data_IF_758627891645
#
_entry.id   IF_758627891645
#
_cell.length_a   1.000
_cell.length_b   1.000
_cell.length_c   1.000
_cell.angle_alpha   90.00
_cell.angle_beta   90.00
_cell.angle_gamma   90.00
#
_symmetry.space_group_name_H-M   'P 1'
#
loop_
_entity.id
_entity.type
_entity.pdbx_description
1 polymer ?
#
# COMPACT_ATOMS: atom_id res chain seq x y z
N UNK A 1 -15.14 -4.45 -2.07
CA UNK A 1 -14.84 -4.51 -3.36
C UNK A 1 -13.17 -4.21 -3.65
N UNK A 2 -12.33 -4.93 -4.36
CA UNK A 2 -10.49 -3.93 -4.76
C UNK A 2 -11.02 -3.37 -5.74
N UNK A 3 -10.21 -2.41 -5.67
CA UNK A 3 -10.70 -1.34 -6.54
C UNK A 3 -9.40 -1.54 -8.14
N UNK A 4 -9.78 -1.66 -9.09
CA UNK A 4 -9.37 -1.85 -9.99
C UNK A 4 -9.11 -0.51 -10.97
N UNK A 5 -8.17 -0.98 -12.36
CA UNK A 5 -7.70 -0.11 -13.32
C UNK A 5 -7.61 -0.87 -14.58
N UNK A 6 -8.26 -0.43 -15.44
CA UNK A 6 -8.14 -1.58 -16.72
C UNK A 6 -7.23 -1.33 -17.44
N UNK A 7 -6.38 -2.13 -17.80
CA UNK A 7 -4.95 -2.19 -19.11
C UNK A 7 -5.24 -1.75 -20.09
N UNK A 8 -5.59 -0.40 -20.48
CA UNK A 8 -5.65 0.41 -21.82
C UNK A 8 -4.66 0.93 -21.89
N UNK A 9 -4.51 1.62 -23.28
CA UNK A 9 -3.72 3.09 -23.30
C UNK A 9 -4.46 4.29 -22.67
N UNK A 10 -5.33 4.52 -22.81
CA UNK A 10 -6.13 5.58 -22.02
C UNK A 10 -5.83 5.48 -20.54
N UNK A 11 -5.76 4.63 -19.53
CA UNK A 11 -5.03 4.54 -18.60
C UNK A 11 -3.98 4.59 -18.33
N UNK A 12 -2.83 4.00 -19.03
CA UNK A 12 -1.65 4.55 -19.21
C UNK A 12 -1.38 5.93 -19.44
N UNK A 13 -2.22 6.51 -20.06
CA UNK A 13 -1.75 8.03 -20.99
C UNK A 13 -2.24 8.48 -18.90
N UNK A 14 -3.24 8.36 -18.59
CA UNK A 14 -3.99 8.66 -17.30
C UNK A 14 -2.73 8.73 -15.87
N UNK A 15 -2.46 7.43 -15.88
CA UNK A 15 -1.51 7.20 -14.56
C UNK A 15 -0.18 7.63 -15.26
N UNK A 16 -0.16 7.85 -16.49
CA UNK A 16 1.24 9.02 -16.25
C UNK A 16 1.78 10.58 -16.74
N UNK A 17 0.14 11.18 -16.71
CA UNK A 17 -0.59 12.45 -15.95
C UNK A 17 -0.27 12.64 -14.55
N UNK A 18 -0.41 11.60 -13.57
CA UNK A 18 0.04 11.93 -12.62
C UNK A 18 0.92 11.91 -11.81
N UNK A 19 1.60 11.13 -12.80
CA UNK A 19 3.59 11.28 -12.27
C UNK A 19 3.94 12.58 -12.85
N UNK A 20 3.40 13.23 -13.63
CA UNK A 20 3.82 14.46 -14.68
C UNK A 20 3.49 15.62 -14.07
N UNK A 21 1.84 15.39 -13.69
CA UNK A 21 1.57 16.14 -12.38
C UNK A 21 1.52 16.68 -11.39
N UNK A 22 2.79 15.38 -10.93
CA UNK A 22 3.39 15.37 -9.49
C UNK A 22 2.56 14.82 -8.13
N UNK A 23 2.15 14.46 -8.74
CA UNK A 23 0.91 14.03 -7.76
C UNK A 23 1.64 12.74 -6.53
N UNK A 24 2.30 11.78 -7.94
CA UNK A 24 3.11 10.59 -7.51
C UNK A 24 4.51 10.97 -8.39
N UNK A 25 5.03 9.51 -7.72
CA UNK A 25 6.13 9.41 -8.14
C UNK A 25 6.16 7.86 -8.35
N UNK A 26 6.87 6.95 -9.25
CA UNK A 26 6.49 5.69 -9.21
C UNK A 26 6.56 5.45 -11.00
N UNK A 27 7.11 3.85 -10.95
CA UNK A 27 7.36 3.21 -12.61
C UNK A 27 6.45 2.48 -12.80
N UNK A 28 5.42 2.38 -13.99
CA UNK A 28 4.62 1.94 -14.98
C UNK A 28 4.89 0.97 -15.95
N UNK A 29 4.94 -0.17 -15.88
CA UNK A 29 5.11 -1.46 -16.35
C UNK A 29 3.63 -1.86 -16.87
N UNK A 30 4.23 -3.10 -18.14
CA UNK A 30 2.13 -3.44 -18.87
C UNK A 30 1.96 -4.58 -17.67
N UNK A 31 2.48 -4.90 -16.95
CA UNK A 31 2.17 -6.04 -15.49
C UNK A 31 1.90 -5.31 -14.10
N UNK A 32 2.32 -4.37 -14.38
CA UNK A 32 2.65 -3.64 -12.89
C UNK A 32 2.95 -2.44 -12.82
N UNK A 33 2.12 -1.66 -11.84
CA UNK A 33 2.10 0.08 -11.72
C UNK A 33 2.74 -0.11 -10.06
N UNK A 34 3.41 0.42 -9.89
CA UNK A 34 3.95 0.91 -8.60
C UNK A 34 3.84 2.73 -8.05
N UNK A 35 3.32 2.88 -7.44
CA UNK A 35 3.45 4.49 -7.21
C UNK A 35 3.85 4.92 -5.73
N UNK A 36 4.05 5.87 -5.31
CA UNK A 36 4.24 6.55 -4.06
C UNK A 36 3.43 8.07 -4.24
N UNK A 37 2.97 8.65 -3.03
CA UNK A 37 2.53 9.85 -3.13
C UNK A 37 3.76 10.72 -2.81
N UNK A 38 3.83 11.62 -3.41
CA UNK A 38 4.50 12.91 -3.56
C UNK A 38 3.69 13.68 -2.34
N UNK A 39 4.30 14.29 -1.18
CA UNK A 39 3.82 15.06 -0.32
C UNK A 39 4.51 16.10 -0.25
N UNK A 40 3.94 17.41 -0.47
CA UNK A 40 4.94 18.34 -0.58
C UNK A 40 4.72 19.27 0.69
N UNK A 41 5.63 19.92 1.73
CA UNK A 41 7.34 19.95 0.95
C UNK A 41 7.70 18.33 0.71
N UNK A 42 8.63 17.89 -0.73
CA UNK A 42 9.31 16.78 -0.57
C UNK A 42 9.82 16.04 0.40
N UNK A 43 10.51 17.47 0.92
CA UNK A 43 12.09 17.29 1.75
C UNK A 43 11.66 16.71 3.51
N UNK A 44 10.22 16.44 3.67
CA UNK A 44 9.62 15.95 4.98
C UNK A 44 8.71 14.78 5.00
N UNK A 45 8.60 13.88 3.20
CA UNK A 45 7.91 13.15 2.78
C UNK A 45 8.76 11.97 2.37
N UNK A 46 8.99 10.61 3.77
CA UNK A 46 9.57 9.46 3.43
C UNK A 46 8.16 8.72 3.31
N UNK A 47 7.61 8.65 2.58
CA UNK A 47 6.58 7.70 2.17
C UNK A 47 7.02 6.26 2.72
N UNK A 48 6.93 5.53 3.67
CA UNK A 48 7.12 4.15 4.04
C UNK A 48 6.22 3.10 3.41
N UNK A 49 5.28 3.54 2.37
CA UNK A 49 4.31 3.41 1.96
C UNK A 49 4.40 3.39 0.44
N UNK A 50 3.73 2.06 -0.65
CA UNK A 50 3.78 2.16 -1.60
C UNK A 50 2.53 1.53 -2.02
N UNK A 51 1.64 2.41 -2.96
CA UNK A 51 0.57 1.58 -3.67
C UNK A 51 1.11 0.85 -5.16
N UNK A 52 0.61 -0.82 -4.88
CA UNK A 52 1.13 -1.43 -6.07
C UNK A 52 -0.06 -1.71 -6.87
N UNK A 53 -0.08 -1.90 -8.56
CA UNK A 53 -1.41 -2.20 -9.26
C UNK A 53 -0.71 -3.72 -9.78
N UNK A 54 -1.40 -4.88 -9.54
CA UNK A 54 -0.80 -6.08 -9.99
C UNK A 54 -1.99 -6.54 -11.31
N UNK A 55 -1.46 -6.83 -12.33
CA UNK A 55 -2.46 -7.45 -13.60
C UNK A 55 -3.28 -8.98 -13.14
N UNK A 56 -4.21 -8.95 -13.30
CA UNK A 56 -5.13 -10.07 -13.18
C UNK A 56 -5.52 -10.58 -14.52
N UNK A 57 -6.23 -11.87 -14.41
CA UNK A 57 -6.68 -12.37 -15.29
C UNK A 57 -7.68 -11.95 -16.52
N UNK A 58 -8.47 -10.74 -16.04
CA UNK A 58 -9.43 -9.70 -16.53
C UNK A 58 -8.70 -8.83 -17.02
N UNK A 59 -7.21 -8.32 -17.49
CA UNK A 59 -6.67 -7.70 -18.00
C UNK A 59 -6.73 -6.24 -17.03
N UNK A 60 -6.86 -6.61 -15.56
CA UNK A 60 -7.19 -5.16 -14.70
C UNK A 60 -5.64 -5.23 -14.22
N UNK A 61 -5.64 -3.62 -13.51
CA UNK A 61 -4.59 -3.55 -12.54
C UNK A 61 -5.17 -3.85 -10.66
N UNK A 62 -4.80 -4.69 -10.48
CA UNK A 62 -5.58 -4.68 -8.83
C UNK A 62 -4.88 -3.80 -7.52
N UNK A 63 -5.34 -3.05 -7.43
CA UNK A 63 -4.69 -1.98 -6.57
C UNK A 63 -4.85 -2.32 -5.04
N UNK A 64 -3.50 -2.60 -4.71
CA UNK A 64 -2.77 -3.23 -3.72
C UNK A 64 -2.26 -1.76 -3.11
N UNK A 65 -1.95 -2.03 -1.67
CA UNK A 65 -1.24 -0.91 -0.56
C UNK A 65 0.20 -1.96 0.18
N UNK A 66 1.43 -1.38 -0.12
CA UNK A 66 2.46 -2.20 0.71
C UNK A 66 3.55 -1.26 1.21
N UNK A 67 4.19 -1.98 2.98
CA UNK A 67 5.25 -1.24 2.96
C UNK A 67 6.52 -1.06 1.59
N UNK A 68 6.83 -0.32 1.69
CA UNK A 68 8.50 -0.38 0.94
C UNK A 68 9.32 -1.05 1.78
N UNK A 69 10.33 -1.52 1.15
CA UNK A 69 11.31 -1.83 1.14
C UNK A 69 12.36 -1.17 1.82
N UNK A 70 12.71 -1.69 3.11
CA UNK A 70 13.43 -2.73 3.33
C UNK A 70 12.27 -2.96 4.89
N UNK A 71 11.17 -1.73 4.87
CA UNK A 71 10.26 -1.81 6.08
C UNK A 71 9.40 -3.28 5.94
N UNK A 72 9.39 -3.81 4.35
CA UNK A 72 8.67 -4.72 4.34
C UNK A 72 9.12 -6.07 4.82
N UNK A 73 9.83 -5.86 4.96
CA UNK A 73 11.16 -7.56 5.41
C UNK A 73 11.00 -7.00 7.02
N UNK A 74 11.35 -6.11 7.78
CA UNK A 74 10.90 -5.53 8.98
C UNK A 74 9.89 -6.17 9.60
N UNK A 75 8.87 -5.92 8.83
CA UNK A 75 7.54 -6.37 9.57
C UNK A 75 7.17 -7.57 9.44
N UNK A 76 7.95 -8.55 8.53
CA UNK A 76 7.56 -9.52 8.51
C UNK A 76 8.59 -10.36 9.15
N UNK A 77 9.46 -10.10 9.76
CA UNK A 77 10.66 -11.07 10.38
C UNK A 77 9.91 -10.18 12.15
N UNK A 78 9.98 -9.06 12.25
CA UNK A 78 9.17 -8.80 13.40
C UNK A 78 8.18 -9.78 13.81
N UNK A 79 7.11 -10.04 13.04
CA UNK A 79 5.83 -11.18 13.12
C UNK A 79 6.62 -12.16 12.90
N UNK A 80 7.28 -12.91 12.53
CA UNK A 80 7.83 -14.00 13.07
C UNK A 80 8.29 -14.15 14.03
N UNK A 81 9.22 -12.99 14.70
CA UNK A 81 9.56 -12.90 16.31
C UNK A 81 9.17 -12.94 16.99
N UNK A 82 7.40 -12.22 16.85
CA UNK A 82 6.43 -11.90 17.86
C UNK A 82 5.93 -13.25 18.08
N UNK A 83 5.44 -14.11 16.64
CA UNK A 83 5.04 -15.73 16.58
C UNK A 83 5.98 -16.20 17.88
N UNK A 84 7.35 -16.43 17.90
CA UNK A 84 7.99 -17.54 18.57
C UNK A 84 7.64 -16.98 20.19
N UNK A 85 8.00 -15.67 20.44
CA UNK A 85 8.17 -14.97 21.43
C UNK A 85 6.46 -15.69 22.16
N UNK A 86 5.50 -15.51 21.41
CA UNK A 86 4.26 -15.86 21.79
C UNK A 86 4.34 -17.74 22.87
N UNK A 87 4.66 -18.40 21.55
CA UNK A 87 4.27 -19.68 21.75
C UNK A 87 5.43 -20.10 22.90
N UNK A 88 6.44 -20.03 23.12
CA UNK A 88 7.76 -19.41 23.92
C UNK A 88 7.17 -18.74 25.53
N UNK A 89 6.30 -17.79 25.65
CA UNK A 89 5.49 -17.43 26.60
C UNK A 89 4.69 -18.19 26.80
N UNK A 90 3.66 -18.96 26.36
CA UNK A 90 2.92 -19.61 26.57
C UNK A 90 3.10 -21.41 27.19
N UNK A 91 4.14 -21.75 26.68
CA UNK A 91 5.07 -23.03 26.91
C UNK A 91 5.69 -22.60 28.63
N UNK A 92 6.34 -21.40 28.92
CA UNK A 92 6.10 -20.83 30.24
C UNK A 92 5.39 -20.57 31.13
N UNK A 93 4.63 -21.12 31.15
CA UNK A 93 2.73 -20.09 31.64
C UNK A 93 2.50 -18.68 31.81
N UNK A 94 3.16 -18.26 30.63
CA UNK A 94 3.05 -16.67 30.94
C UNK A 94 1.96 -16.67 29.91
N UNK A 95 0.81 -16.52 29.69
CA UNK A 95 -0.35 -16.36 29.02
C UNK A 95 -1.09 -14.82 28.80
N UNK A 96 -0.64 -14.03 29.43
CA UNK A 96 -0.81 -12.65 29.16
C UNK A 96 0.14 -11.84 28.74
N UNK A 97 1.81 -12.43 28.81
CA UNK A 97 2.41 -11.47 28.02
C UNK A 97 2.61 -11.52 26.33
N UNK A 98 1.89 -12.24 25.75
CA UNK A 98 1.64 -12.19 24.10
C UNK A 98 1.10 -10.87 24.13
N UNK A 99 0.02 -10.64 24.61
CA UNK A 99 -1.24 -9.61 24.55
C UNK A 99 -0.71 -8.09 24.38
N UNK A 100 -0.24 -7.72 25.59
CA UNK A 100 0.58 -6.50 25.42
C UNK A 100 1.80 -6.07 24.60
N UNK A 101 2.62 -7.12 24.59
CA UNK A 101 4.08 -7.25 23.96
C UNK A 101 3.54 -7.64 22.03
N UNK A 102 2.82 -8.35 21.89
CA UNK A 102 2.41 -8.82 20.40
C UNK A 102 1.20 -8.46 19.68
N UNK A 103 0.16 -8.93 20.25
CA UNK A 103 -1.26 -8.80 19.94
C UNK A 103 -1.64 -7.65 19.61
N UNK A 104 -1.99 -6.61 20.97
CA UNK A 104 -2.53 -5.19 21.06
C UNK A 104 -1.57 -4.37 20.19
N UNK A 105 0.19 -4.46 20.04
CA UNK A 105 0.73 -3.33 18.81
C UNK A 105 0.30 -3.66 17.16
N UNK A 106 0.41 -5.37 17.14
CA UNK A 106 -0.02 -5.75 16.09
C UNK A 106 -1.24 -5.26 15.53
N UNK A 107 -2.03 -5.36 16.45
CA UNK A 107 -3.32 -4.85 16.29
C UNK A 107 -3.48 -3.56 15.82
N UNK A 108 -3.37 -2.74 16.59
CA UNK A 108 -3.07 -1.27 16.28
C UNK A 108 -2.24 -0.67 15.17
N UNK A 109 -1.13 -1.57 14.33
CA UNK A 109 -0.45 -1.54 13.25
C UNK A 109 -1.07 -1.97 11.98
N UNK A 110 -2.15 -3.03 12.17
CA UNK A 110 -2.87 -3.41 10.98
C UNK A 110 -4.05 -2.40 10.94
N UNK A 111 -4.87 -2.06 12.02
CA UNK A 111 -5.97 -0.92 11.64
C UNK A 111 -5.32 0.36 11.36
N UNK A 112 -4.39 0.78 11.58
CA UNK A 112 -3.74 2.02 10.49
C UNK A 112 -3.09 1.76 9.69
N UNK A 113 -2.56 0.71 9.33
CA UNK A 113 -2.40 0.32 7.67
C UNK A 113 -3.25 -0.06 7.06
N UNK A 114 -4.43 -0.61 7.30
CA UNK A 114 -6.22 -0.16 6.79
C UNK A 114 -6.54 0.87 6.74
N UNK A 115 -6.50 1.65 7.19
CA UNK A 115 -7.46 2.77 7.09
C UNK A 115 -6.24 3.84 6.14
N UNK A 116 -4.92 3.77 6.20
CA UNK A 116 -3.72 4.48 5.27
C UNK A 116 -4.37 3.48 4.23
N UNK A 117 -4.43 2.38 3.82
CA UNK A 117 -4.29 1.91 2.45
C UNK A 117 -5.63 2.10 1.87
N UNK A 118 -7.06 2.48 2.65
CA UNK A 118 -8.21 2.78 2.09
C UNK A 118 -8.05 4.27 1.78
N UNK A 119 -7.41 4.93 2.72
CA UNK A 119 -7.30 6.66 1.98
C UNK A 119 -6.14 7.02 0.98
N UNK A 120 -5.22 6.18 0.59
CA UNK A 120 -4.52 6.26 -0.54
C UNK A 120 -5.03 5.91 -1.93
N UNK A 121 -5.31 4.63 -1.59
CA UNK A 121 -6.09 4.12 -3.04
C UNK A 121 -7.56 4.94 -3.12
N UNK A 122 -8.16 5.49 -2.56
CA UNK A 122 -9.63 6.46 -2.98
C UNK A 122 -8.74 7.57 -3.48
N UNK A 123 -7.98 8.53 -2.80
CA UNK A 123 -7.29 9.55 -3.32
C UNK A 123 -6.95 9.03 -4.89
N UNK A 124 -5.78 7.93 -4.85
CA UNK A 124 -5.24 7.68 -6.34
C UNK A 124 -6.73 7.34 -7.23
N UNK A 125 -7.60 6.96 -6.58
CA UNK A 125 -8.98 6.73 -8.01
C UNK A 125 -9.83 8.05 -8.11
N UNK A 126 -9.77 8.76 -7.09
CA UNK A 126 -10.37 10.04 -7.65
C UNK A 126 -9.48 10.85 -8.44
N UNK A 127 -8.15 10.79 -8.15
CA UNK A 127 -7.33 11.76 -9.06
C UNK A 127 -7.13 11.09 -10.51
N UNK A 128 -7.08 9.73 -10.44
CA UNK A 128 -7.24 9.26 -11.88
C UNK A 128 -8.96 9.48 -12.41
N UNK A 129 -9.47 9.59 -11.78
CA UNK A 129 -10.93 9.69 -12.47
C UNK A 129 -11.22 11.14 -12.75
N UNK A 130 -11.05 12.19 -11.83
CA UNK A 130 -10.67 13.73 -12.07
C UNK A 130 -10.09 13.73 -13.79
N UNK A 131 -8.80 13.11 -13.77
CA UNK A 131 -8.09 12.99 -15.25
C UNK A 131 -8.24 12.58 -15.91
N UNK A 132 -8.87 11.67 -15.92
CA UNK A 132 -9.30 10.88 -17.17
C UNK A 132 -10.84 11.59 -17.24
N UNK A 133 -11.83 12.21 -16.81
CA UNK A 133 -13.11 12.76 -17.58
C UNK A 133 -12.37 13.88 -18.04
N UNK A 134 -11.41 14.55 -17.50
CA UNK A 134 -11.18 16.55 -18.41
C UNK A 134 -10.56 15.50 -19.37
N UNK A 135 -9.78 14.14 -19.63
CA UNK A 135 -8.91 14.33 -21.11
C UNK A 135 -10.14 13.40 -22.06
N UNK A 136 -11.05 12.51 -21.46
CA UNK A 136 -11.82 11.79 -22.42
C UNK A 136 -13.58 12.42 -22.51
N UNK A 137 -13.98 13.23 -21.79
CA UNK A 137 -15.57 13.30 -21.10
C UNK A 137 -15.39 14.51 -22.27
#
# INVERSE_FOLDING_TARGET
MTETISNNEKSFNILNKLILNGFYDGNISPNRIEFERKKFPSILSVSNHRIIGILNDENKFELGFDFKFPLNIAVKIAIGIGIIFSIVSLAYGNWLLPIPFFIVPFLITYIDFKIKKKKEINLLTSNFLELYKSEYE
#
